data_IF_194526554748
#
_entry.id   IF_194526554748
#
_cell.length_a   1.000
_cell.length_b   1.000
_cell.length_c   1.000
_cell.angle_alpha   90.00
_cell.angle_beta   90.00
_cell.angle_gamma   90.00
#
_symmetry.space_group_name_H-M   'P 1'
#
loop_
_entity.id
_entity.type
_entity.pdbx_description
1 polymer ?
#
# COMPACT_ATOMS: atom_id res chain seq x y z
N UNK A 1 -28.91 1.47 20.54
CA UNK A 1 -28.82 1.13 18.86
C UNK A 1 -27.46 1.81 18.22
N UNK A 2 -26.94 2.73 18.74
CA UNK A 2 -25.52 3.13 18.29
C UNK A 2 -24.11 1.94 18.65
N UNK A 3 -23.65 1.35 19.65
CA UNK A 3 -23.04 0.35 19.66
C UNK A 3 -22.63 -0.84 18.74
N UNK A 4 -23.96 -1.14 17.87
CA UNK A 4 -23.45 -2.19 16.93
C UNK A 4 -22.91 -1.92 15.70
N UNK A 5 -23.35 -0.79 15.04
CA UNK A 5 -22.39 0.22 14.18
C UNK A 5 -20.65 -0.25 14.67
N UNK A 6 -20.43 0.46 15.57
CA UNK A 6 -19.06 0.41 16.13
C UNK A 6 -18.19 -0.67 15.46
N UNK A 7 -18.99 -1.59 16.61
CA UNK A 7 -18.57 -3.52 16.95
C UNK A 7 -18.29 -3.95 14.79
N UNK A 8 -19.34 -3.71 14.46
CA UNK A 8 -19.15 -3.85 12.77
C UNK A 8 -17.93 -2.93 11.77
N UNK A 9 -17.95 -1.58 12.50
CA UNK A 9 -16.62 -1.31 12.29
C UNK A 9 -15.63 -1.54 12.32
N UNK A 10 -15.18 -1.53 13.52
CA UNK A 10 -14.11 -2.61 13.98
C UNK A 10 -14.01 -4.11 13.79
N UNK A 11 -14.59 -4.74 13.44
CA UNK A 11 -14.46 -6.36 13.05
C UNK A 11 -13.65 -6.69 11.68
N UNK A 12 -14.74 -5.33 10.53
CA UNK A 12 -14.52 -5.30 9.30
C UNK A 12 -12.60 -4.11 9.11
N UNK A 13 -12.85 -3.42 9.77
CA UNK A 13 -11.28 -3.00 10.35
C UNK A 13 -10.11 -4.10 10.61
N UNK A 14 -10.65 -4.58 11.67
CA UNK A 14 -9.60 -5.77 11.67
C UNK A 14 -9.60 -7.37 10.85
N UNK A 15 -10.73 -7.26 9.69
CA UNK A 15 -10.65 -8.09 8.59
C UNK A 15 -9.42 -7.58 7.67
N UNK A 16 -9.66 -5.90 7.70
CA UNK A 16 -8.77 -5.76 6.35
C UNK A 16 -7.65 -4.89 6.35
N UNK A 17 -7.29 -5.01 7.99
CA UNK A 17 -5.84 -5.18 8.43
C UNK A 17 -5.08 -6.90 8.11
N UNK A 18 -5.75 -7.44 8.15
CA UNK A 18 -5.25 -8.91 7.88
C UNK A 18 -4.70 -8.85 6.19
N UNK A 19 -5.59 -8.29 5.45
CA UNK A 19 -5.73 -8.14 4.12
C UNK A 19 -4.76 -7.36 3.71
N UNK A 20 -4.53 -6.37 4.24
CA UNK A 20 -3.33 -4.80 4.00
C UNK A 20 -2.12 -5.31 3.71
N UNK A 21 -1.56 -6.27 4.24
CA UNK A 21 0.31 -6.75 3.96
C UNK A 21 0.03 -7.06 2.22
N UNK A 22 -0.64 -8.23 2.40
CA UNK A 22 -0.68 -8.50 0.66
C UNK A 22 -0.77 -7.86 -0.27
N UNK A 23 -1.07 -6.54 -0.26
CA UNK A 23 -1.25 -5.67 -1.25
C UNK A 23 0.36 -5.10 -1.34
N UNK A 24 0.97 -4.64 -0.42
CA UNK A 24 2.42 -4.31 -0.34
C UNK A 24 3.44 -5.56 -0.44
N UNK A 25 3.01 -6.79 -0.41
CA UNK A 25 3.77 -7.41 -0.37
C UNK A 25 4.10 -8.04 -2.02
N UNK A 26 2.86 -7.99 -3.01
CA UNK A 26 3.28 -7.91 -4.18
C UNK A 26 4.49 -6.67 -4.75
N UNK A 27 4.60 -5.77 -4.47
CA UNK A 27 5.42 -4.70 -4.40
C UNK A 27 6.75 -5.69 -4.18
N UNK A 28 7.02 -6.25 -2.77
CA UNK A 28 8.34 -6.58 -2.86
C UNK A 28 8.47 -7.97 -3.69
N UNK A 29 7.64 -8.64 -4.77
CA UNK A 29 7.70 -9.69 -5.55
C UNK A 29 8.60 -9.49 -6.57
N UNK A 30 8.65 -7.43 -7.09
CA UNK A 30 9.60 -7.13 -8.13
C UNK A 30 10.64 -7.38 -7.83
N UNK A 31 11.52 -8.04 -6.15
CA UNK A 31 12.77 -9.01 -6.25
C UNK A 31 12.70 -10.12 -7.50
N UNK A 32 11.71 -10.67 -7.92
CA UNK A 32 11.53 -12.14 -8.29
C UNK A 32 11.81 -11.41 -9.83
N UNK A 33 12.28 -10.45 -10.06
CA UNK A 33 12.78 -10.10 -11.27
C UNK A 33 14.20 -9.67 -11.52
N UNK A 34 15.16 -9.98 -10.34
CA UNK A 34 16.32 -10.52 -10.25
C UNK A 34 16.69 -11.73 -11.24
N UNK A 35 15.44 -12.86 -10.88
CA UNK A 35 15.98 -14.14 -11.03
C UNK A 35 15.21 -14.05 -12.61
N UNK A 36 14.66 -13.48 -13.03
CA UNK A 36 14.94 -13.31 -14.60
C UNK A 36 16.22 -13.30 -15.22
N UNK A 37 16.85 -13.92 -15.90
CA UNK A 37 17.89 -13.37 -16.35
C UNK A 37 17.69 -13.10 -18.55
N UNK A 38 17.49 -11.45 -18.14
CA UNK A 38 16.69 -10.68 -19.01
C UNK A 38 17.82 -10.72 -20.24
N UNK A 39 19.03 -10.87 -20.06
CA UNK A 39 20.13 -10.26 -20.09
C UNK A 39 21.33 -11.92 -21.24
N UNK A 40 21.41 -11.23 -22.18
CA UNK A 40 22.03 -12.54 -22.62
C UNK A 40 23.81 -12.41 -22.34
N UNK A 41 24.27 -13.43 -21.86
CA UNK A 41 25.54 -13.71 -20.94
C UNK A 41 26.66 -12.83 -21.93
N UNK A 42 26.49 -13.08 -23.37
CA UNK A 42 27.74 -12.70 -24.48
C UNK A 42 27.48 -11.35 -24.73
N UNK A 43 26.41 -11.06 -24.89
CA UNK A 43 25.80 -9.87 -25.87
C UNK A 43 26.11 -8.69 -24.77
N UNK A 44 25.23 -9.08 -23.45
CA UNK A 44 24.94 -8.09 -22.46
C UNK A 44 24.09 -7.19 -22.99
N UNK A 45 22.84 -8.28 -24.05
CA UNK A 45 22.11 -7.25 -24.51
C UNK A 45 20.78 -7.99 -23.89
N UNK A 46 19.78 -6.80 -23.92
CA UNK A 46 18.55 -7.55 -23.12
C UNK A 46 17.89 -8.40 -24.74
N UNK A 47 17.78 -9.61 -24.14
CA UNK A 47 17.11 -10.73 -24.67
C UNK A 47 15.83 -10.25 -25.26
N UNK A 48 15.15 -10.63 -26.36
CA UNK A 48 13.84 -10.51 -27.18
C UNK A 48 13.04 -11.61 -27.01
N UNK A 49 12.82 -12.19 -26.05
CA UNK A 49 12.58 -13.32 -25.62
C UNK A 49 11.16 -12.80 -25.22
N UNK A 50 10.43 -12.86 -26.15
CA UNK A 50 8.60 -11.92 -25.48
C UNK A 50 8.08 -12.76 -24.05
N UNK A 51 8.58 -14.09 -23.96
CA UNK A 51 8.28 -14.73 -22.67
C UNK A 51 8.57 -13.79 -21.00
N UNK A 52 9.75 -13.28 -21.41
CA UNK A 52 10.59 -12.89 -20.59
C UNK A 52 9.66 -11.21 -20.14
N UNK A 53 9.40 -10.23 -21.28
CA UNK A 53 8.72 -8.76 -21.45
C UNK A 53 7.14 -9.47 -21.42
N UNK A 54 6.51 -10.74 -21.15
CA UNK A 54 5.04 -10.73 -20.58
C UNK A 54 5.08 -11.07 -19.24
N UNK A 55 6.21 -11.55 -18.87
CA UNK A 55 6.37 -11.85 -17.30
C UNK A 55 6.68 -10.48 -16.41
N UNK A 56 7.24 -9.56 -17.00
CA UNK A 56 7.47 -8.40 -16.45
C UNK A 56 6.36 -7.41 -16.51
N UNK A 57 5.65 -7.59 -17.80
CA UNK A 57 4.01 -6.76 -17.65
C UNK A 57 3.03 -7.26 -16.68
N UNK A 58 3.49 -8.66 -16.56
CA UNK A 58 1.91 -9.23 -15.70
C UNK A 58 2.83 -8.84 -14.38
N UNK A 59 3.82 -8.85 -13.78
CA UNK A 59 4.28 -7.89 -12.24
C UNK A 59 3.76 -6.79 -12.04
N UNK A 60 4.48 -5.97 -13.48
CA UNK A 60 3.97 -4.67 -13.49
C UNK A 60 2.29 -4.35 -13.36
N UNK A 61 1.77 -5.08 -14.09
CA UNK A 61 -0.16 -4.82 -13.78
C UNK A 61 -0.47 -5.41 -12.63
N UNK A 62 0.29 -6.04 -11.87
CA UNK A 62 -0.41 -6.95 -10.85
C UNK A 62 -0.26 -5.68 -9.56
N UNK A 63 1.62 -4.88 -9.56
CA UNK A 63 1.84 -4.65 -8.32
C UNK A 63 1.34 -2.95 -8.36
N UNK A 64 1.28 -2.38 -9.90
CA UNK A 64 1.20 -0.90 -9.51
C UNK A 64 -0.06 -0.53 -9.30
N UNK A 65 -1.34 -0.99 -9.46
CA UNK A 65 -2.82 -0.87 -9.08
C UNK A 65 -2.68 -0.98 -7.83
N UNK A 66 -2.51 -2.45 -7.36
CA UNK A 66 -2.61 -2.69 -6.12
C UNK A 66 -1.77 -1.64 -4.66
N UNK A 67 -0.73 -0.98 -5.22
CA UNK A 67 0.11 -0.44 -4.75
C UNK A 67 -1.07 1.40 -4.31
N UNK A 68 -1.56 1.57 -5.55
CA UNK A 68 -1.87 2.72 -6.01
C UNK A 68 -3.62 2.65 -4.95
N UNK A 69 -4.87 1.22 -4.86
CA UNK A 69 -5.19 1.22 -4.17
C UNK A 69 -5.31 1.04 -2.76
N UNK A 70 -4.00 0.21 -2.26
CA UNK A 70 -3.39 0.11 -1.10
C UNK A 70 -3.13 1.14 -0.37
N UNK A 71 -2.49 2.24 -1.17
CA UNK A 71 -2.62 3.72 -0.23
C UNK A 71 -3.92 4.69 -0.39
N UNK A 72 -4.55 4.36 -1.34
CA UNK A 72 -6.42 4.92 -1.17
C UNK A 72 -6.97 4.26 -0.10
N UNK A 73 -6.61 2.85 0.31
CA UNK A 73 -7.23 2.42 1.39
C UNK A 73 -7.07 2.89 2.52
N UNK A 74 -5.95 2.88 2.94
CA UNK A 74 -5.13 3.30 4.45
C UNK A 74 -5.74 4.51 4.47
N UNK A 75 -5.75 5.78 3.59
CA UNK A 75 -6.16 7.12 3.61
C UNK A 75 -7.53 6.96 3.51
N UNK A 76 -8.31 6.37 3.45
CA UNK A 76 -9.93 6.38 3.74
C UNK A 76 -9.91 5.72 4.61
N UNK A 77 -9.23 4.35 5.21
CA UNK A 77 -9.44 3.67 6.73
C UNK A 77 -9.07 4.77 7.65
N UNK A 78 -7.85 5.48 7.48
CA UNK A 78 -7.63 6.25 8.68
C UNK A 78 -8.48 7.41 9.05
N UNK A 79 -8.85 8.41 7.80
CA UNK A 79 -10.18 9.06 8.03
C UNK A 79 -11.22 8.68 8.64
N UNK A 80 -12.14 7.64 7.86
CA UNK A 80 -12.91 7.12 9.06
C UNK A 80 -12.78 6.85 10.37
N UNK A 81 -11.40 6.42 11.17
CA UNK A 81 -11.06 5.62 11.86
C UNK A 81 -11.16 7.18 12.69
N UNK A 82 -11.30 8.07 12.95
CA UNK A 82 -10.35 9.50 13.15
C UNK A 82 -11.94 10.26 13.37
N UNK A 83 -12.68 9.92 12.09
CA UNK A 83 -14.04 10.63 12.10
C UNK A 83 -15.11 10.31 12.79
N UNK A 84 -15.25 8.66 12.98
CA UNK A 84 -16.57 7.21 13.31
C UNK A 84 -16.22 6.98 14.87
N UNK A 85 -14.71 6.91 15.20
CA UNK A 85 -14.18 6.16 16.83
C UNK A 85 -13.74 7.59 17.33
N UNK A 86 -13.63 9.19 17.05
CA UNK A 86 -14.24 9.79 17.63
C UNK A 86 -12.52 9.82 18.17
N UNK A 87 -11.26 9.11 17.53
CA UNK A 87 -9.69 9.30 18.45
C UNK A 87 -9.48 10.34 17.90
N UNK A 88 -8.87 11.19 18.65
CA UNK A 88 -8.64 12.39 19.32
C UNK A 88 -7.00 12.73 18.45
N UNK A 89 -6.57 12.03 17.54
CA UNK A 89 -5.40 11.84 16.90
C UNK A 89 -5.21 11.94 15.67
N UNK A 90 -4.36 12.78 15.09
CA UNK A 90 -4.17 13.41 13.69
C UNK A 90 -4.32 12.18 12.74
N UNK A 91 -4.84 11.87 11.82
CA UNK A 91 -4.95 10.80 10.70
C UNK A 91 -3.57 9.94 10.38
N UNK A 92 -2.87 11.77 10.20
CA UNK A 92 -1.09 11.20 9.73
C UNK A 92 -1.09 10.28 11.10
N UNK A 93 -0.82 10.39 12.22
CA UNK A 93 -0.54 9.60 13.04
C UNK A 93 -0.55 7.85 12.67
N UNK A 94 -2.28 7.78 12.79
CA UNK A 94 -2.75 6.83 12.39
C UNK A 94 -2.17 6.42 11.65
N UNK A 95 -2.16 6.39 10.02
CA UNK A 95 -1.56 6.36 8.74
C UNK A 95 -0.15 5.87 8.95
N UNK A 96 0.87 6.58 9.85
CA UNK A 96 1.86 5.88 10.07
C UNK A 96 2.40 4.85 11.17
N UNK A 97 1.29 4.65 11.87
CA UNK A 97 0.79 3.31 12.82
C UNK A 97 0.74 2.30 11.73
N UNK A 98 -0.21 2.48 10.60
CA UNK A 98 -0.88 1.27 10.13
C UNK A 98 0.27 1.23 9.18
N UNK A 99 1.51 1.80 8.59
CA UNK A 99 2.16 1.26 7.97
C UNK A 99 3.29 0.62 8.53
N UNK A 100 3.91 0.89 10.17
CA UNK A 100 4.30 -0.02 10.46
C UNK A 100 4.07 -1.09 11.08
N UNK A 101 2.46 -1.34 11.22
CA UNK A 101 2.31 -3.00 10.97
C UNK A 101 2.43 -3.84 9.66
N UNK A 102 2.05 -2.38 8.55
CA UNK A 102 2.01 -3.01 7.75
C UNK A 102 3.39 -3.44 7.38
N UNK A 103 4.73 -2.74 7.17
CA UNK A 103 6.18 -3.42 7.36
C UNK A 103 6.45 -4.49 8.27
N UNK A 104 5.95 -4.74 9.00
CA UNK A 104 5.78 -6.28 9.88
C UNK A 104 5.18 -7.38 9.11
N UNK A 105 4.31 -7.42 8.74
CA UNK A 105 3.55 -8.00 8.20
C UNK A 105 3.89 -8.17 6.95
N UNK A 106 4.58 -7.62 5.56
CA UNK A 106 5.54 -8.15 4.89
C UNK A 106 7.02 -8.47 5.26
N UNK A 107 7.48 -8.22 6.23
CA UNK A 107 8.75 -8.69 7.19
C UNK A 107 7.95 -10.40 7.40
N UNK A 108 7.41 -10.51 7.92
CA UNK A 108 6.68 -11.95 8.37
C UNK A 108 6.13 -13.03 7.39
N UNK A 109 5.47 -12.07 6.03
CA UNK A 109 5.13 -12.87 5.29
C UNK A 109 6.22 -13.06 4.32
N UNK A 110 7.37 -12.71 3.94
CA UNK A 110 8.62 -12.96 3.67
C UNK A 110 9.81 -13.97 3.82
N UNK A 111 9.90 -13.81 5.45
CA UNK A 111 11.16 -14.44 5.56
C UNK A 111 10.08 -15.53 7.01
N UNK A 112 9.44 -15.78 7.40
CA UNK A 112 9.07 -16.69 8.56
C UNK A 112 7.53 -17.32 7.26
N UNK A 113 7.39 -17.10 6.13
CA UNK A 113 6.57 -17.33 4.97
C UNK A 113 4.99 -17.25 5.22
N UNK A 114 4.75 -16.59 6.37
CA UNK A 114 3.52 -16.76 7.05
C UNK A 114 2.31 -16.19 5.65
N UNK A 115 1.21 -16.79 5.62
CA UNK A 115 0.30 -15.77 4.93
C UNK A 115 -1.13 -16.15 6.05
N UNK A 116 -1.95 -14.58 5.29
CA UNK A 116 -3.06 -13.90 6.50
C UNK A 116 -3.94 -15.74 6.46
N UNK A 117 -3.85 -16.36 5.22
CA UNK A 117 -4.78 -17.72 5.52
C UNK A 117 -4.14 -18.83 6.63
N UNK A 118 -2.82 -18.94 7.00
CA UNK A 118 -2.30 -19.61 8.12
C UNK A 118 -2.94 -19.17 9.12
N UNK A 119 -3.15 -17.96 9.34
CA UNK A 119 -3.84 -17.05 11.10
C UNK A 119 -4.75 -17.89 10.88
N UNK A 120 -5.46 -18.11 10.20
CA UNK A 120 -7.18 -18.70 10.25
C UNK A 120 -7.02 -20.26 9.68
N UNK A 121 -6.33 -21.00 9.59
CA UNK A 121 -6.21 -22.29 9.69
C UNK A 121 -5.27 -23.52 10.61
N UNK A 122 -4.28 -22.48 10.82
CA UNK A 122 -3.23 -22.81 12.21
C UNK A 122 -2.57 -22.13 13.21
N UNK A 123 -3.69 -20.95 13.96
CA UNK A 123 -3.48 -19.96 14.93
C UNK A 123 -2.06 -20.22 15.61
N UNK A 124 -2.09 -21.19 16.14
CA UNK A 124 -0.94 -21.84 17.28
C UNK A 124 0.43 -22.03 16.50
N UNK A 125 0.22 -22.97 15.42
CA UNK A 125 1.78 -22.86 14.76
C UNK A 125 2.57 -21.12 14.33
N UNK A 126 1.09 -20.47 13.72
CA UNK A 126 1.56 -19.25 13.56
C UNK A 126 2.07 -18.87 14.32
N UNK A 127 1.62 -18.40 15.52
CA UNK A 127 1.71 -17.04 16.65
C UNK A 127 3.53 -18.17 17.15
N UNK A 128 3.77 -19.20 17.03
CA UNK A 128 4.87 -20.14 17.52
C UNK A 128 6.49 -19.45 16.65
N UNK A 129 5.73 -19.45 15.01
CA UNK A 129 6.78 -19.07 14.26
C UNK A 129 6.72 -17.95 14.52
N UNK A 130 6.00 -16.79 14.92
CA UNK A 130 6.09 -15.41 14.78
C UNK A 130 6.92 -14.95 16.53
N UNK A 131 6.57 -15.54 17.46
CA UNK A 131 7.32 -15.83 18.58
C UNK A 131 9.01 -15.72 18.43
N UNK A 132 9.00 -16.81 17.49
CA UNK A 132 10.55 -17.65 17.37
C UNK A 132 11.29 -16.84 16.35
N UNK A 133 10.79 -16.36 15.22
CA UNK A 133 11.41 -15.58 14.23
C UNK A 133 11.58 -13.73 15.07
N UNK A 134 11.24 -13.34 16.30
CA UNK A 134 10.75 -11.91 17.36
C UNK A 134 12.16 -12.23 18.13
N UNK A 135 12.15 -13.94 18.98
CA UNK A 135 13.28 -14.12 20.06
C UNK A 135 14.97 -13.87 19.41
N UNK A 136 15.00 -14.34 18.09
CA UNK A 136 16.12 -14.40 17.03
C UNK A 136 16.54 -12.91 16.32
N UNK A 137 15.78 -11.77 16.63
CA UNK A 137 15.83 -10.96 15.26
C UNK A 137 17.52 -9.98 15.49
N UNK A 138 17.84 -10.70 14.45
CA UNK A 138 18.99 -9.85 14.31
C UNK A 138 19.13 -8.69 14.24
N UNK A 139 20.15 -7.76 14.44
CA UNK A 139 20.58 -6.12 13.81
C UNK A 139 19.97 -6.31 12.39
N UNK A 140 20.36 -7.13 11.36
CA UNK A 140 20.17 -6.94 10.22
C UNK A 140 18.76 -6.57 9.50
N UNK A 141 17.78 -7.67 10.19
CA UNK A 141 16.23 -7.86 10.10
C UNK A 141 15.45 -6.38 10.78
N UNK A 142 16.21 -5.92 11.67
CA UNK A 142 15.56 -4.67 12.15
C UNK A 142 16.00 -3.66 10.96
N UNK A 143 17.16 -3.32 10.74
CA UNK A 143 17.21 -2.33 9.48
C UNK A 143 17.02 -2.49 8.46
N UNK A 144 16.72 -3.72 8.40
CA UNK A 144 15.52 -4.38 6.75
C UNK A 144 14.08 -3.66 7.20
N UNK A 145 13.79 -4.40 8.22
CA UNK A 145 11.98 -3.55 8.64
C UNK A 145 11.84 -2.39 8.65
N UNK A 146 13.35 -1.27 9.43
CA UNK A 146 12.84 0.27 9.30
C UNK A 146 13.36 0.37 7.79
N UNK A 147 14.04 0.01 7.05
CA UNK A 147 14.25 0.49 5.66
C UNK A 147 12.63 0.02 4.61
N UNK A 148 12.00 -1.05 5.02
CA UNK A 148 10.99 -1.44 4.52
C UNK A 148 9.79 -0.08 4.92
N UNK A 149 10.05 0.30 6.24
CA UNK A 149 8.82 1.34 6.62
C UNK A 149 9.00 2.36 6.21
N UNK A 150 10.25 2.88 5.94
CA UNK A 150 11.01 4.31 4.95
C UNK A 150 10.21 4.15 3.80
N UNK A 151 10.41 3.10 3.41
CA UNK A 151 9.89 3.03 1.50
C UNK A 151 8.56 3.06 1.10
N UNK A 152 7.65 2.26 2.40
CA UNK A 152 6.41 2.62 2.76
C UNK A 152 5.94 3.79 2.63
N UNK A 153 6.80 5.21 3.68
CA UNK A 153 6.11 6.00 4.22
C UNK A 153 6.62 6.55 3.00
N UNK A 154 7.63 6.91 1.99
CA UNK A 154 8.11 7.21 0.68
C UNK A 154 7.02 7.03 -0.08
N UNK A 155 6.24 5.55 -0.56
CA UNK A 155 5.34 5.56 -1.11
C UNK A 155 4.05 6.33 -0.86
N UNK A 156 3.69 6.36 0.04
CA UNK A 156 2.14 6.64 0.57
C UNK A 156 2.61 8.61 0.74
N UNK A 157 3.41 9.08 0.53
CA UNK A 157 3.83 10.35 0.47
C UNK A 157 4.20 11.08 -0.99
N UNK A 158 4.51 9.89 -1.92
CA UNK A 158 4.40 10.16 -3.53
C UNK A 158 2.82 10.18 -3.58
N UNK A 159 2.15 9.24 -3.29
CA UNK A 159 0.71 9.18 -3.20
C UNK A 159 0.07 10.64 -2.62
N UNK A 160 0.14 10.95 -1.63
CA UNK A 160 -0.15 12.43 -1.23
C UNK A 160 0.31 13.50 -2.04
N UNK A 161 0.89 13.44 -2.40
CA UNK A 161 1.54 14.40 -3.25
C UNK A 161 1.25 14.60 -4.83
N UNK A 162 0.81 13.92 -5.38
CA UNK A 162 0.04 12.88 -6.79
C UNK A 162 -1.37 13.26 -6.66
N UNK A 163 -2.02 13.18 -5.33
CA UNK A 163 -3.01 13.72 -4.94
C UNK A 163 -3.78 14.97 -4.96
N UNK A 164 -2.39 15.70 -4.08
CA UNK A 164 -2.65 17.35 -4.23
C UNK A 164 -2.73 17.92 -5.40
N UNK A 165 -1.70 17.63 -6.50
CA UNK A 165 -1.30 17.76 -7.48
C UNK A 165 -2.62 18.02 -8.71
N UNK A 166 -3.40 16.86 -8.65
CA UNK A 166 -4.38 16.55 -9.30
C UNK A 166 -5.87 17.30 -8.54
N UNK A 167 -6.22 17.44 -7.48
CA UNK A 167 -6.74 18.25 -6.69
C UNK A 167 -6.92 19.54 -7.17
N UNK A 168 -5.54 20.29 -7.16
CA UNK A 168 -5.09 21.38 -7.50
C UNK A 168 -5.27 21.79 -9.24
N UNK A 169 -4.95 21.01 -9.80
CA UNK A 169 -5.30 21.14 -11.34
C UNK A 169 -6.75 21.51 -11.67
N UNK A 170 -7.43 20.27 -10.74
CA UNK A 170 -8.98 20.33 -11.03
C UNK A 170 -9.78 21.86 -10.72
N UNK A 171 -9.06 22.36 -9.63
CA UNK A 171 -9.30 23.76 -9.07
C UNK A 171 -9.43 24.42 -9.99
N UNK A 172 -8.31 24.54 -10.37
CA UNK A 172 -7.89 25.58 -11.41
C UNK A 172 -8.48 25.29 -13.16
N UNK A 173 -8.96 24.34 -13.23
CA UNK A 173 -9.80 23.99 -14.49
C UNK A 173 -11.49 24.37 -14.11
N UNK A 174 -11.86 23.90 -13.13
CA UNK A 174 -13.47 24.65 -12.84
C UNK A 174 -13.24 26.36 -12.33
N UNK A 175 -12.43 26.62 -12.06
CA UNK A 175 -12.23 28.54 -12.24
C UNK A 175 -12.16 29.02 -13.44
N UNK A 176 -11.28 28.30 -14.19
CA UNK A 176 -10.76 28.73 -15.70
C UNK A 176 -12.40 28.47 -16.82
N UNK A 177 -12.94 27.48 -16.48
CA UNK A 177 -14.26 27.50 -17.25
C UNK A 177 -15.62 28.13 -16.47
N UNK A 178 -15.16 28.05 -15.22
CA UNK A 178 -16.17 29.66 -14.92
C UNK A 178 -16.41 30.76 -15.02
N UNK A 179 -14.92 31.21 -15.01
CA UNK A 179 -14.84 32.28 -16.27
C UNK A 179 -15.13 32.77 -17.43
N UNK A 180 -15.12 31.63 -18.20
CA UNK A 180 -15.41 31.41 -20.22
C UNK A 180 -17.27 31.56 -20.18
N UNK A 181 -17.71 31.24 -19.15
CA UNK A 181 -18.88 30.90 -19.21
C UNK A 181 -19.81 32.28 -18.99
N UNK A 182 -19.33 32.93 -17.90
CA UNK A 182 -19.91 34.38 -17.68
C UNK A 182 -19.63 35.73 -18.60
N UNK A 183 -18.40 35.06 -19.43
CA UNK A 183 -17.77 36.36 -20.96
C UNK A 183 -18.36 36.07 -21.52
N UNK A 184 -19.16 34.96 -21.83
CA UNK A 184 -19.99 34.42 -22.91
C UNK A 184 -21.63 34.75 -23.09
N UNK A 185 -21.87 34.91 -21.39
CA UNK A 185 -23.49 35.84 -21.10
C UNK A 185 -23.41 37.30 -21.14
N UNK A 186 -22.15 37.98 -20.30
CA UNK A 186 -21.98 39.63 -20.99
C UNK A 186 -22.23 40.11 -22.58
N UNK A 187 -21.52 38.62 -23.32
CA UNK A 187 -21.51 39.76 -24.79
C UNK A 187 -23.27 39.30 -25.70
N UNK A 188 -23.76 38.76 -25.13
CA UNK A 188 -24.99 38.49 -25.67
C UNK A 188 -26.46 39.33 -24.89
N UNK A 189 -26.06 40.14 -24.07
CA UNK A 189 -26.23 41.18 -23.61
C UNK A 189 -26.20 42.81 -24.31
#
# INVERSE_FOLDING_TARGET
MYCKKKYIIVVVVCLWLVFLPNNFYLMTDLFHLSLLTPYDEVTLLISKDLMNWIKLFLILLAVMPSTILGCWSIDKIARILVEKLTIGVYPALLIACLLFTDSIGIYIGRFTRLNSTDIFVRHNQALQKIFADFEDIDNRSIVLLLLLYLFLCGIMIGYQLIKQLLYKNWEESVKSNGCTHSRRQSSHK
#
